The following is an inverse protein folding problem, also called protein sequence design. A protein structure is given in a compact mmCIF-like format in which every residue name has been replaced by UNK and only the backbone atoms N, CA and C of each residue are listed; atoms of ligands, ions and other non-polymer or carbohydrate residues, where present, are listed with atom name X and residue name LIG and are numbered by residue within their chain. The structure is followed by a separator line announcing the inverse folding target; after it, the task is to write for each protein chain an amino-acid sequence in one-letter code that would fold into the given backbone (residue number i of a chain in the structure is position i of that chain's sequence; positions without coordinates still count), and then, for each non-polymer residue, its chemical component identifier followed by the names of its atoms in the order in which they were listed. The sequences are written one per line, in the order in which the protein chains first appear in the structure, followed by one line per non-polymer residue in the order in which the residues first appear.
data_IF_229198192627
#
_entry.id   IF_229198192627
#
_cell.length_a   1.000
_cell.length_b   1.000
_cell.length_c   1.000
_cell.angle_alpha   90.00
_cell.angle_beta   90.00
_cell.angle_gamma   90.00
#
_symmetry.space_group_name_H-M   'P 1'
#
loop_
_entity.id
_entity.type
_entity.pdbx_description
1 polymer ?
#
# COMPACT_ATOMS: atom_id res chain seq x y z
N UNK A 1 10.39 9.21 -2.35
CA UNK A 1 9.52 8.23 -1.83
C UNK A 1 8.60 9.81 -0.58
N UNK A 2 7.47 10.09 -1.59
CA UNK A 2 6.78 11.11 -0.09
C UNK A 2 6.89 10.45 0.91
N UNK A 3 6.55 10.83 1.82
CA UNK A 3 5.98 9.52 3.28
C UNK A 3 5.04 9.88 3.57
N UNK A 4 3.84 10.07 2.43
CA UNK A 4 2.34 10.17 2.86
C UNK A 4 2.00 9.64 3.73
N UNK A 5 2.21 8.44 3.93
CA UNK A 5 1.39 7.14 4.91
C UNK A 5 1.79 8.35 6.71
N UNK A 6 3.31 8.76 7.09
CA UNK A 6 3.89 9.32 8.08
C UNK A 6 2.87 10.40 7.83
N UNK A 7 3.01 11.18 6.88
CA UNK A 7 2.12 12.46 7.05
C UNK A 7 0.46 12.33 7.43
N UNK A 8 -0.16 11.30 6.82
CA UNK A 8 -1.69 11.10 7.36
C UNK A 8 -1.31 10.91 8.62
N UNK A 9 -0.87 10.11 9.16
CA UNK A 9 -0.39 9.38 10.80
C UNK A 9 -0.47 10.49 11.75
N UNK A 10 -0.03 11.61 11.38
CA UNK A 10 0.24 12.72 12.05
C UNK A 10 -0.37 13.65 11.98
N UNK A 11 -0.61 13.94 10.36
CA UNK A 11 -1.72 15.35 10.59
C UNK A 11 -2.92 14.97 10.90
N UNK A 12 -3.58 13.66 10.52
CA UNK A 12 -5.31 13.45 10.69
C UNK A 12 -5.55 13.59 12.04
N UNK A 13 -6.75 13.95 12.13
CA UNK A 13 -7.11 13.70 13.28
C UNK A 13 -8.27 12.59 13.28
N UNK A 14 -8.45 11.66 14.21
CA UNK A 14 -8.86 10.38 14.41
C UNK A 14 -9.90 10.30 15.51
N UNK A 15 -11.11 10.11 15.67
CA UNK A 15 -11.75 10.23 16.62
C UNK A 15 -11.26 9.23 17.73
N UNK A 16 -11.18 7.75 16.98
CA UNK A 16 -10.94 6.96 17.89
C UNK A 16 -9.94 6.00 17.30
N UNK A 17 -9.62 5.15 17.84
CA UNK A 17 -8.82 3.84 17.90
C UNK A 17 -9.43 3.43 16.14
N UNK A 18 -11.04 2.99 16.62
CA UNK A 18 -11.19 1.92 15.80
C UNK A 18 -11.17 2.99 14.03
N UNK A 19 -11.75 3.90 13.90
CA UNK A 19 -11.75 4.68 12.96
C UNK A 19 -9.75 4.77 12.49
N UNK A 20 -9.04 5.14 13.21
CA UNK A 20 -7.44 4.89 12.80
C UNK A 20 -7.11 3.86 12.17
N UNK A 21 -7.65 2.65 12.52
CA UNK A 21 -7.51 1.17 12.20
C UNK A 21 -8.00 1.09 10.97
N UNK A 22 -9.17 1.56 10.67
CA UNK A 22 -9.91 1.44 9.48
C UNK A 22 -9.46 2.56 8.68
N UNK A 23 -8.59 3.34 9.23
CA UNK A 23 -7.64 4.46 7.41
C UNK A 23 -6.61 4.21 7.49
N UNK A 24 -6.38 3.31 8.32
CA UNK A 24 -4.76 2.57 8.19
C UNK A 24 -5.20 1.15 7.13
N UNK A 25 -5.94 0.12 7.44
CA UNK A 25 -6.46 -0.56 6.68
C UNK A 25 -7.14 -0.51 4.83
N UNK A 26 -7.50 0.84 4.98
CA UNK A 26 -7.65 1.44 3.99
C UNK A 26 -6.55 1.89 2.95
N UNK A 27 -5.55 2.29 4.15
CA UNK A 27 -4.18 2.63 3.28
C UNK A 27 -3.80 1.76 2.52
N UNK A 28 -3.23 0.81 3.76
CA UNK A 28 -2.13 -0.22 3.10
C UNK A 28 -3.00 -1.17 1.91
N UNK A 29 -4.65 -1.31 1.82
CA UNK A 29 -4.77 -2.02 0.82
C UNK A 29 -4.88 -0.95 -0.66
N UNK A 30 -4.66 0.28 -0.54
CA UNK A 30 -4.57 0.90 -1.91
C UNK A 30 -3.04 0.65 -2.44
N UNK A 31 -2.14 1.51 -1.20
CA UNK A 31 -0.67 1.24 -1.31
C UNK A 31 -0.52 -0.22 -1.68
N UNK A 32 -1.04 -1.18 -1.30
CA UNK A 32 -0.06 -3.02 -1.90
C UNK A 32 -1.39 -3.03 -3.24
N UNK A 33 -1.97 -2.84 -3.67
CA UNK A 33 -3.35 -3.50 -4.67
C UNK A 33 -3.49 -2.34 -5.82
N UNK A 34 -2.99 -0.83 -5.75
CA UNK A 34 -3.64 0.14 -6.54
C UNK A 34 -2.25 1.15 -6.54
N UNK A 35 -1.26 1.55 -5.89
CA UNK A 35 -0.34 2.04 -6.15
C UNK A 35 0.69 1.81 -7.25
N UNK A 36 1.40 2.05 -8.08
CA UNK A 36 2.64 1.89 -8.71
C UNK A 36 3.84 2.60 -8.53
N UNK A 37 4.77 1.83 -7.78
CA UNK A 37 6.23 2.57 -7.61
C UNK A 37 7.12 2.36 -8.97
N UNK A 38 7.72 3.39 -8.91
CA UNK A 38 8.85 3.80 -9.91
C UNK A 38 10.09 2.97 -9.32
N UNK A 39 10.44 2.91 -8.16
CA UNK A 39 11.30 1.71 -7.56
C UNK A 39 11.05 0.41 -7.91
N UNK A 40 9.81 -0.08 -7.99
CA UNK A 40 9.33 -1.55 -8.44
C UNK A 40 8.73 -1.89 -10.04
N UNK A 41 9.88 -0.62 -10.75
CA UNK A 41 8.98 -1.03 -11.83
C UNK A 41 8.29 -0.86 -12.75
N UNK A 42 7.52 0.18 -11.78
CA UNK A 42 6.00 0.81 -12.13
C UNK A 42 4.57 -0.59 -11.87
N UNK A 43 5.39 -1.47 -11.31
CA UNK A 43 4.46 -2.61 -10.25
C UNK A 43 3.76 -2.15 -9.22
N UNK A 44 2.88 -2.98 -8.60
CA UNK A 44 2.33 -3.13 -7.35
C UNK A 44 3.07 -3.93 -6.40
N UNK A 45 3.40 -3.42 -4.87
CA UNK A 45 3.88 -4.23 -3.89
C UNK A 45 3.58 -5.61 -4.21
N UNK A 46 2.13 -5.47 -3.55
CA UNK A 46 1.47 -6.83 -4.07
C UNK A 46 1.80 -8.20 -4.95
N UNK A 47 1.94 -7.30 -5.96
CA UNK A 47 2.07 -8.06 -7.33
C UNK A 47 4.09 -9.01 -6.75
N UNK A 48 4.73 -7.97 -6.37
CA UNK A 48 6.26 -8.83 -5.70
C UNK A 48 5.83 -9.68 -4.77
N UNK A 49 5.15 -9.35 -4.01
CA UNK A 49 4.79 -10.33 -2.58
C UNK A 49 4.34 -11.56 -2.88
N UNK A 50 3.16 -11.38 -3.47
CA UNK A 50 2.15 -12.29 -3.55
C UNK A 50 2.01 -12.62 -5.16
N UNK A 51 3.51 -12.44 -6.36
CA UNK A 51 3.20 -12.93 -7.69
C UNK A 51 1.64 -14.11 -8.13
N UNK A 52 1.25 -13.49 -9.40
CA UNK A 52 -0.33 -14.42 -9.23
C UNK A 52 0.72 -15.45 -9.93
N UNK A 53 0.30 -16.98 -9.55
CA UNK A 53 1.15 -18.22 -10.00
C UNK A 53 0.83 -18.70 -11.61
N UNK A 54 0.70 -17.90 -12.36
CA UNK A 54 0.78 -17.98 -14.12
C UNK A 54 2.20 -16.85 -14.23
N UNK A 55 2.72 -16.23 -13.85
CA UNK A 55 3.67 -15.41 -14.39
C UNK A 55 4.95 -16.02 -13.56
N UNK A 56 5.40 -17.19 -12.90
CA UNK A 56 6.40 -17.87 -12.44
C UNK A 56 6.78 -18.49 -13.54
N UNK A 57 5.92 -18.65 -14.89
CA UNK A 57 6.68 -19.63 -16.06
C UNK A 57 7.70 -19.07 -16.98
N UNK A 58 7.55 -17.39 -17.07
CA UNK A 58 7.95 -16.91 -18.26
C UNK A 58 9.25 -16.02 -17.75
N UNK A 59 9.70 -16.30 -17.00
CA UNK A 59 11.29 -15.87 -16.41
C UNK A 59 12.58 -16.90 -16.54
#
# INVERSE_FOLDING_TARGET
MDNVFIERLYLSSYRNLIELQAGIDEWMHDYNHHRIHQALDYTKPWQLYRPNSGLAEAA
#
